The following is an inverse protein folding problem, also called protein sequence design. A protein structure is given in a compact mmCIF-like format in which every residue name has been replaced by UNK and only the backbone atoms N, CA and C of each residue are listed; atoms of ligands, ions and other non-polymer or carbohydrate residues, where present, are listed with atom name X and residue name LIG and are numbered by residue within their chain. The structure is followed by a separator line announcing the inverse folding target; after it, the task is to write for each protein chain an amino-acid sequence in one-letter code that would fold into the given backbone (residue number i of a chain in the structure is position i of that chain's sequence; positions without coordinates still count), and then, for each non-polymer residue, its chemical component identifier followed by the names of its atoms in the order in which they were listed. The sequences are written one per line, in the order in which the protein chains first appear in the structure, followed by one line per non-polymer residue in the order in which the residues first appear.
data_IF_177915997219
#
_entry.id   IF_177915997219
#
_cell.length_a   1.000
_cell.length_b   1.000
_cell.length_c   1.000
_cell.angle_alpha   90.00
_cell.angle_beta   90.00
_cell.angle_gamma   90.00
#
_symmetry.space_group_name_H-M   'P 1'
#
loop_
_entity.id
_entity.type
_entity.pdbx_description
1 polymer ?
#
# COMPACT_ATOMS: atom_id res chain seq x y z
N UNK A 1 -16.25 21.30 13.05
CA UNK A 1 -15.78 20.35 12.30
C UNK A 1 -14.95 20.13 11.49
N UNK A 2 -14.04 19.26 11.91
CA UNK A 2 -12.58 18.89 11.15
C UNK A 2 -12.80 17.97 10.07
N UNK A 3 -12.96 18.66 8.49
CA UNK A 3 -12.55 17.89 7.71
C UNK A 3 -11.97 16.22 7.69
N UNK A 4 -12.54 14.73 7.40
CA UNK A 4 -11.86 13.81 7.28
C UNK A 4 -10.77 13.65 6.43
N UNK A 5 -9.79 13.83 6.41
CA UNK A 5 -8.42 13.97 5.10
C UNK A 5 -8.60 12.36 4.74
N UNK A 6 -8.63 11.96 3.14
CA UNK A 6 -7.96 10.63 3.24
C UNK A 6 -6.62 10.90 2.45
N UNK A 7 -5.60 9.46 3.22
CA UNK A 7 -4.62 9.49 2.47
C UNK A 7 -3.96 8.28 2.38
N UNK A 8 -4.31 8.47 0.70
CA UNK A 8 -3.73 7.33 0.15
C UNK A 8 -2.24 7.05 0.15
N UNK A 9 -2.00 5.35 -0.12
CA UNK A 9 -0.45 4.78 0.31
C UNK A 9 -0.26 3.49 -0.70
N UNK A 10 0.28 3.16 -1.56
CA UNK A 10 1.17 2.71 -1.85
C UNK A 10 1.86 1.29 -1.78
N UNK A 11 1.04 -0.07 -1.54
CA UNK A 11 2.46 -0.68 -0.84
C UNK A 11 2.78 -1.62 -1.74
N UNK A 12 3.69 -2.27 -1.77
CA UNK A 12 4.21 -3.37 -3.25
C UNK A 12 4.78 -4.10 -2.21
N UNK A 13 4.62 -5.37 -2.61
CA UNK A 13 4.64 -6.73 -1.94
C UNK A 13 5.02 -8.20 -2.51
N UNK A 14 5.99 -8.74 -2.28
CA UNK A 14 5.66 -10.03 -2.98
C UNK A 14 4.59 -11.21 -2.77
N UNK A 15 3.28 -11.00 -2.92
CA UNK A 15 2.30 -11.74 -2.49
C UNK A 15 2.35 -13.05 -2.07
N UNK A 16 3.56 -14.07 -3.22
CA UNK A 16 3.63 -15.27 -3.23
C UNK A 16 4.66 -15.77 -1.90
N UNK A 17 4.97 -14.76 -1.99
CA UNK A 17 6.04 -15.25 -0.86
C UNK A 17 5.20 -15.35 0.57
N UNK A 18 5.84 -16.83 1.56
CA UNK A 18 5.63 -16.44 2.85
C UNK A 18 5.58 -15.08 3.76
N UNK A 19 6.80 -13.97 3.34
CA UNK A 19 7.16 -13.00 4.01
C UNK A 19 6.16 -12.03 3.78
N UNK A 20 6.02 -11.86 2.33
CA UNK A 20 5.18 -10.75 1.57
C UNK A 20 3.21 -11.10 2.36
N UNK A 21 3.09 -12.22 2.49
CA UNK A 21 1.78 -12.41 3.48
C UNK A 21 1.49 -12.17 4.47
N UNK A 22 2.70 -12.58 5.62
CA UNK A 22 2.74 -12.01 6.74
C UNK A 22 2.83 -10.01 6.73
N UNK A 23 3.63 -9.86 5.96
CA UNK A 23 3.83 -8.30 5.58
C UNK A 23 2.11 -7.57 5.58
N UNK A 24 1.91 -8.13 4.34
CA UNK A 24 0.21 -7.66 4.08
C UNK A 24 -0.81 -8.13 5.50
N UNK A 25 -0.59 -9.27 6.07
CA UNK A 25 -1.69 -9.23 7.45
C UNK A 25 -1.08 -8.18 8.65
N UNK A 26 0.33 -8.18 9.03
CA UNK A 26 1.17 -7.50 9.86
C UNK A 26 0.74 -5.83 9.79
N UNK A 27 0.24 -5.72 8.14
CA UNK A 27 0.27 -4.23 8.08
C UNK A 27 -1.27 -3.63 8.31
N UNK A 28 -2.23 -4.56 7.71
CA UNK A 28 -3.40 -4.62 7.94
C UNK A 28 -3.87 -4.52 9.31
N UNK A 29 -3.40 -5.62 10.39
CA UNK A 29 -3.70 -4.96 11.94
C UNK A 29 -3.01 -4.20 12.59
N UNK A 30 -2.01 -3.48 11.91
CA UNK A 30 -1.39 -2.34 12.78
C UNK A 30 -2.27 -1.42 12.59
N UNK A 31 -3.20 -1.30 11.44
CA UNK A 31 -4.31 -0.48 10.72
C UNK A 31 -5.22 -0.23 11.58
N UNK A 32 -5.32 -1.56 11.97
CA UNK A 32 -6.89 -1.99 12.96
C UNK A 32 -6.60 -1.61 13.80
N UNK A 33 -5.18 -1.92 14.57
CA UNK A 33 -5.28 -1.50 16.21
C UNK A 33 -4.68 -0.30 16.07
N UNK A 34 -4.22 0.47 15.45
CA UNK A 34 -3.87 2.02 15.41
C UNK A 34 -5.90 3.12 15.38
N UNK A 35 -6.58 2.54 14.60
CA UNK A 35 -8.33 2.99 14.80
C UNK A 35 -8.69 2.69 15.78
N UNK A 36 -8.80 1.53 15.94
CA UNK A 36 -9.27 0.78 17.65
C UNK A 36 -8.98 1.72 18.84
N UNK A 37 -7.55 1.85 18.81
CA UNK A 37 -7.21 3.18 19.93
C UNK A 37 -7.26 4.46 20.04
N UNK A 38 -7.02 4.97 18.44
CA UNK A 38 -7.29 6.17 18.18
C UNK A 38 -8.77 6.36 17.65
N UNK A 39 -10.08 6.55 18.03
CA UNK A 39 -11.14 6.46 17.67
C UNK A 39 -11.61 7.79 16.97
N UNK A 40 -10.97 9.03 17.44
CA UNK A 40 -11.25 10.32 17.39
C UNK A 40 -10.19 10.90 15.96
N UNK A 41 -9.60 9.65 15.25
CA UNK A 41 -8.35 10.68 14.06
C UNK A 41 -9.09 10.24 12.96
N UNK A 42 -9.38 11.34 12.49
CA UNK A 42 -10.33 11.81 10.87
C UNK A 42 -9.84 11.64 9.87
N UNK A 43 -8.14 11.34 9.89
CA UNK A 43 -7.87 10.92 8.20
C UNK A 43 -7.98 9.08 8.34
N UNK A 44 -8.47 8.87 7.36
CA UNK A 44 -8.51 7.75 6.68
C UNK A 44 -7.15 6.99 5.76
N UNK A 45 -6.52 6.09 6.25
CA UNK A 45 -5.81 5.34 5.39
C UNK A 45 -6.22 4.58 4.28
N UNK A 46 -5.95 5.03 3.49
CA UNK A 46 -6.18 3.66 1.97
C UNK A 46 -4.69 3.21 1.44
N UNK A 47 -5.16 1.88 1.75
CA UNK A 47 -3.93 1.05 1.50
C UNK A 47 -4.53 0.38 -0.22
N UNK A 48 -3.28 0.88 -0.95
CA UNK A 48 -3.28 0.07 -2.37
C UNK A 48 -2.14 -1.12 -2.54
N UNK A 49 -2.51 -2.37 -2.27
CA UNK A 49 -1.34 -3.29 -2.04
C UNK A 49 -1.55 -4.19 -3.61
N UNK A 50 -0.25 -4.04 -3.81
CA UNK A 50 0.14 -4.48 -5.27
C UNK A 50 0.79 -5.66 -5.02
N UNK A 51 1.18 -6.74 -6.09
CA UNK A 51 2.34 -7.93 -5.88
C UNK A 51 3.19 -7.49 -6.45
N UNK A 52 4.35 -8.21 -6.78
CA UNK A 52 5.47 -7.22 -7.47
C UNK A 52 5.62 -8.45 -7.91
N UNK A 53 4.64 -9.08 -8.23
CA UNK A 53 4.46 -10.20 -9.76
C UNK A 53 5.61 -11.59 -9.63
N UNK A 54 6.43 -11.67 -8.60
CA UNK A 54 7.37 -12.05 -8.41
C UNK A 54 8.94 -11.82 -9.24
N UNK A 55 9.08 -10.63 -9.50
CA UNK A 55 10.06 -9.55 -10.09
C UNK A 55 11.28 -10.71 -10.87
N UNK A 56 11.08 -11.33 -11.94
CA UNK A 56 12.15 -12.11 -12.92
C UNK A 56 12.88 -11.04 -13.91
N UNK A 57 13.37 -9.92 -13.27
CA UNK A 57 14.22 -8.96 -14.09
C UNK A 57 14.10 -8.62 -15.20
N UNK A 58 13.14 -8.86 -15.81
CA UNK A 58 12.72 -8.99 -17.09
C UNK A 58 12.15 -7.65 -18.13
N UNK A 59 12.24 -6.44 -16.77
CA UNK A 59 11.98 -5.22 -17.38
C UNK A 59 12.47 -3.91 -17.08
N UNK A 60 13.78 -4.18 -17.46
CA UNK A 60 14.56 -3.09 -17.16
C UNK A 60 14.36 -2.09 -17.99
N UNK A 61 12.74 -2.38 -19.27
CA UNK A 61 12.80 -1.54 -20.66
C UNK A 61 11.17 -0.75 -20.12
N UNK A 62 10.66 -1.20 -18.90
CA UNK A 62 9.09 -1.06 -18.43
C UNK A 62 9.22 0.24 -17.02
N UNK A 63 10.38 -0.15 -16.69
CA UNK A 63 10.86 0.97 -15.20
C UNK A 63 10.96 2.34 -15.89
N UNK A 64 11.44 2.36 -17.02
CA UNK A 64 11.55 4.08 -17.64
C UNK A 64 10.03 4.67 -17.86
N UNK A 65 8.82 3.78 -17.88
CA UNK A 65 7.42 4.33 -17.47
C UNK A 65 6.61 4.54 -16.58
N UNK A 66 7.22 3.89 -15.78
CA UNK A 66 6.71 3.10 -14.32
C UNK A 66 6.70 4.33 -13.60
N UNK A 67 7.36 5.08 -13.66
CA UNK A 67 8.56 6.93 -12.91
C UNK A 67 7.51 7.87 -13.48
N UNK A 68 7.23 7.96 -14.66
CA UNK A 68 7.41 8.96 -14.81
C UNK A 68 5.55 9.31 -15.18
N UNK A 69 4.52 8.04 -14.70
CA UNK A 69 3.16 8.86 -15.02
C UNK A 69 2.49 9.03 -13.38
N UNK A 70 2.26 10.41 -13.42
CA UNK A 70 1.86 11.64 -12.41
C UNK A 70 0.37 10.69 -12.08
N UNK A 71 0.37 9.98 -11.16
CA UNK A 71 -1.01 9.98 -10.06
C UNK A 71 -2.58 9.41 -10.75
N UNK A 72 -2.44 8.11 -11.99
CA UNK A 72 -3.51 7.73 -12.18
C UNK A 72 -3.71 6.20 -11.78
N UNK A 73 -2.91 5.65 -11.44
CA UNK A 73 -3.46 4.14 -10.60
C UNK A 73 -2.91 4.30 -9.86
N UNK A 74 -3.86 5.09 -8.21
CA UNK A 74 -4.52 4.87 -7.32
C UNK A 74 -5.73 4.86 -7.57
#
# INVERSE_FOLDING_TARGET
MLEAGIFDVGVILHLKSLVGKMARTSILMAMEDFYAVHRNYTTKLVLHIRDSNGDNMREVGRWTRWTTEPLRSF
#
